data_IF_616784388788
#
_entry.id   IF_616784388788
#
_cell.length_a   1.000
_cell.length_b   1.000
_cell.length_c   1.000
_cell.angle_alpha   90.00
_cell.angle_beta   90.00
_cell.angle_gamma   90.00
#
_symmetry.space_group_name_H-M   'P 1'
#
loop_
_entity.id
_entity.type
_entity.pdbx_description
1 polymer ?
#
# COMPACT_ATOMS: atom_id res chain seq x y z
N UNK A 1 -9.19 21.37 10.16
CA UNK A 1 -9.30 20.51 9.31
C UNK A 1 -8.09 19.56 9.95
N UNK A 2 -9.13 18.33 8.98
CA UNK A 2 -8.07 17.35 9.34
C UNK A 2 -6.76 17.31 8.50
N UNK A 3 -5.88 16.57 9.04
CA UNK A 3 -4.47 16.35 8.70
C UNK A 3 -4.21 15.88 7.43
N UNK A 4 -3.83 16.42 6.58
CA UNK A 4 -3.58 15.43 4.99
C UNK A 4 -2.42 14.41 5.22
N UNK A 5 -1.70 14.61 5.66
CA UNK A 5 -1.09 13.73 6.19
C UNK A 5 -0.41 13.17 7.07
N UNK A 6 -0.11 12.21 7.77
CA UNK A 6 0.22 12.08 8.98
C UNK A 6 1.21 10.40 9.24
N UNK A 7 2.22 10.42 10.09
CA UNK A 7 2.81 9.41 10.01
C UNK A 7 3.21 9.26 11.41
N UNK A 8 2.58 8.04 11.95
CA UNK A 8 2.68 7.24 13.08
C UNK A 8 3.85 6.15 13.17
N UNK A 9 5.05 6.69 13.83
CA UNK A 9 6.10 5.87 14.07
C UNK A 9 5.95 4.65 14.75
N UNK A 10 6.35 3.58 14.31
CA UNK A 10 6.17 2.39 15.60
C UNK A 10 5.05 1.79 15.47
N UNK A 11 3.77 2.67 14.63
CA UNK A 11 2.67 2.41 15.64
C UNK A 11 1.91 0.51 14.90
N UNK A 12 2.40 0.15 14.14
CA UNK A 12 2.43 -1.41 13.89
C UNK A 12 3.01 -2.39 14.55
N UNK A 13 3.96 -2.36 15.21
CA UNK A 13 4.74 -3.28 15.81
C UNK A 13 4.09 -3.22 17.13
N UNK A 14 2.94 -2.66 18.03
CA UNK A 14 2.59 -3.31 19.04
C UNK A 14 0.94 -4.21 18.71
N UNK A 15 1.17 -4.46 17.12
CA UNK A 15 0.22 -4.95 16.34
C UNK A 15 -0.42 -6.65 16.15
N UNK A 16 0.96 -7.32 16.73
CA UNK A 16 1.30 -8.54 16.51
C UNK A 16 0.83 -9.42 15.25
N UNK A 17 1.16 -10.54 14.92
CA UNK A 17 1.32 -11.28 13.62
C UNK A 17 1.33 -10.73 12.39
N UNK A 18 1.53 -9.62 12.15
CA UNK A 18 1.10 -8.53 10.47
C UNK A 18 1.66 -9.86 9.42
N UNK A 19 3.12 -10.49 9.72
CA UNK A 19 3.89 -10.69 9.12
C UNK A 19 2.85 -12.44 8.96
N UNK A 20 2.73 -13.06 9.74
CA UNK A 20 1.82 -14.40 9.46
C UNK A 20 0.75 -14.25 8.31
N UNK A 21 0.10 -12.40 8.99
CA UNK A 21 -1.42 -12.46 8.10
C UNK A 21 -0.67 -12.12 6.74
N UNK A 22 0.52 -11.43 6.00
CA UNK A 22 1.11 -11.73 5.16
C UNK A 22 1.25 -12.81 4.44
N UNK A 23 1.62 -13.70 5.29
CA UNK A 23 2.06 -15.24 5.15
C UNK A 23 0.53 -15.71 4.56
N UNK A 24 -0.20 -15.52 5.35
CA UNK A 24 -2.15 -16.12 5.10
C UNK A 24 -2.24 -15.79 3.56
N UNK A 25 -2.19 -14.54 3.83
CA UNK A 25 -2.89 -14.02 2.16
C UNK A 25 -1.79 -14.67 0.97
N UNK A 26 -0.76 -14.78 1.35
CA UNK A 26 0.32 -14.81 0.35
C UNK A 26 -0.09 -16.31 -0.09
N UNK A 27 -0.31 -17.47 0.64
CA UNK A 27 -0.78 -18.40 0.49
C UNK A 27 -1.88 -18.87 -0.48
N UNK A 28 -2.85 -18.00 0.09
CA UNK A 28 -4.12 -18.29 -1.55
C UNK A 28 -3.94 -17.50 -1.91
N UNK A 29 -3.40 -16.06 -2.08
CA UNK A 29 -2.69 -15.48 -3.14
C UNK A 29 -1.43 -15.50 -3.56
N UNK A 30 -1.03 -15.84 -4.22
CA UNK A 30 0.38 -15.61 -4.87
C UNK A 30 0.93 -14.06 -4.88
N UNK A 31 2.45 -14.16 -4.19
CA UNK A 31 3.34 -12.94 -5.18
C UNK A 31 3.22 -12.93 -6.26
N UNK A 32 3.10 -12.03 -7.54
CA UNK A 32 3.23 -11.81 -8.60
C UNK A 32 3.47 -11.03 -8.89
N UNK A 33 4.70 -10.71 -10.24
CA UNK A 33 5.22 -9.23 -10.83
C UNK A 33 4.24 -9.08 -12.00
N UNK A 34 3.45 -7.73 -11.74
CA UNK A 34 2.50 -7.10 -12.97
C UNK A 34 3.30 -6.87 -13.67
N UNK A 35 2.28 -6.85 -14.68
CA UNK A 35 3.13 -5.52 -15.93
C UNK A 35 2.37 -4.51 -15.87
N UNK A 36 3.27 -2.79 -16.16
CA UNK A 36 2.27 -1.79 -16.86
C UNK A 36 1.48 -2.22 -17.97
N UNK A 37 0.78 -1.71 -18.46
CA UNK A 37 -0.13 -1.27 -20.21
C UNK A 37 0.86 -1.23 -20.93
N UNK A 38 2.05 -0.77 -20.74
CA UNK A 38 3.36 -0.92 -22.07
C UNK A 38 3.56 -1.94 -21.88
N UNK A 39 3.87 -3.39 -21.21
CA UNK A 39 4.20 -4.53 -21.09
C UNK A 39 5.55 -4.23 -20.40
N UNK A 40 5.92 -3.16 -19.71
CA UNK A 40 7.08 -3.14 -18.55
C UNK A 40 6.62 -4.19 -17.38
N UNK A 41 7.50 -5.48 -16.64
CA UNK A 41 7.62 -5.74 -15.54
C UNK A 41 7.50 -4.77 -14.58
N UNK A 42 6.99 -5.04 -13.38
CA UNK A 42 7.38 -4.34 -12.07
C UNK A 42 8.00 -4.45 -11.58
N UNK A 43 8.98 -3.87 -10.74
CA UNK A 43 9.81 -4.80 -9.71
C UNK A 43 9.77 -5.15 -8.89
N UNK A 44 8.79 -4.52 -8.09
CA UNK A 44 7.53 -5.08 -6.99
C UNK A 44 6.81 -6.26 -7.13
N UNK A 45 6.99 -7.47 -6.17
CA UNK A 45 5.94 -8.68 -6.29
C UNK A 45 4.98 -7.76 -5.31
N UNK A 46 3.56 -8.23 -6.28
CA UNK A 46 1.91 -7.99 -5.62
C UNK A 46 1.23 -8.64 -5.29
N UNK A 47 0.38 -8.92 -4.15
CA UNK A 47 -0.74 -9.82 -4.04
C UNK A 47 -2.00 -8.59 -3.09
N UNK A 48 -3.15 -9.19 -2.98
CA UNK A 48 -3.83 -8.47 -2.97
C UNK A 48 -4.86 -9.39 -1.71
N UNK A 49 -5.84 -8.58 -0.77
CA UNK A 49 -7.21 -9.25 -0.06
C UNK A 49 -8.13 -8.21 0.32
N UNK A 50 -9.26 -8.52 0.29
CA UNK A 50 -10.26 -8.03 0.77
C UNK A 50 -11.40 -8.21 -0.50
N UNK A 51 -12.26 -7.76 -0.91
CA UNK A 51 -13.55 -7.61 -1.53
C UNK A 51 -13.19 -7.54 -2.58
N UNK A 52 -11.94 -6.81 -3.61
CA UNK A 52 -11.16 -7.05 -4.68
C UNK A 52 -9.44 -6.79 -4.67
N UNK A 53 -8.90 -6.63 -5.62
CA UNK A 53 -7.64 -6.82 -5.80
C UNK A 53 -6.73 -5.71 -6.44
N UNK A 54 -6.23 -4.42 -6.10
CA UNK A 54 -5.41 -4.17 -7.89
C UNK A 54 -4.59 -5.17 -8.51
N UNK A 55 -4.96 -4.71 -9.66
CA UNK A 55 -3.97 -5.47 -11.37
C UNK A 55 -4.41 -4.59 -12.42
N UNK A 56 -2.83 -4.93 -12.80
CA UNK A 56 -2.29 -4.65 -14.01
C UNK A 56 -1.86 -5.42 -15.38
N UNK A 57 -2.35 -5.56 -16.53
CA UNK A 57 -1.58 -5.86 -17.71
C UNK A 57 -1.72 -5.01 -18.84
N UNK A 58 -1.86 -5.10 -19.94
CA UNK A 58 -2.03 -4.63 -21.29
C UNK A 58 -3.60 -3.90 -21.68
N UNK A 59 -4.63 -4.32 -20.41
CA UNK A 59 -5.38 -3.67 -20.37
C UNK A 59 -5.48 -2.45 -19.40
N UNK A 60 -4.69 -2.06 -18.81
CA UNK A 60 -4.53 -0.77 -18.03
C UNK A 60 -4.19 -1.08 -16.43
N UNK A 61 -4.55 -0.40 -15.54
CA UNK A 61 -4.77 -0.58 -13.91
C UNK A 61 -5.88 -0.44 -13.79
N UNK A 62 -6.43 -1.47 -12.60
CA UNK A 62 -7.93 -2.15 -12.11
C UNK A 62 -7.81 -2.49 -10.96
N UNK A 63 -9.27 -2.88 -10.13
CA UNK A 63 -9.81 -3.27 -9.35
C UNK A 63 -10.45 -4.36 -10.00
N UNK A 64 -9.87 -5.59 -9.72
CA UNK A 64 -10.60 -7.27 -9.97
C UNK A 64 -10.97 -7.67 -8.71
N UNK A 65 -12.46 -8.10 -8.95
CA UNK A 65 -13.03 -8.81 -7.76
C UNK A 65 -12.81 -9.92 -7.50
N UNK A 66 -12.28 -11.31 -8.72
CA UNK A 66 -11.48 -12.49 -8.89
C UNK A 66 -9.61 -12.02 -8.74
N UNK A 67 -9.07 -12.66 -8.46
CA UNK A 67 -7.49 -12.99 -8.56
C UNK A 67 -7.59 -13.45 -10.16
N UNK A 68 -7.19 -12.61 -10.69
CA UNK A 68 -6.98 -12.76 -12.22
C UNK A 68 -5.97 -14.01 -13.22
N UNK A 69 -4.92 -14.56 -11.18
CA UNK A 69 -4.17 -15.61 -11.54
C UNK A 69 -4.63 -16.80 -11.51
N UNK A 70 -5.69 -17.02 -10.21
CA UNK A 70 -6.16 -17.97 -9.62
C UNK A 70 -7.61 -18.62 -9.96
N UNK A 71 -7.68 -17.27 -10.39
CA UNK A 71 -9.70 -17.17 -11.31
C UNK A 71 -10.86 -17.22 -9.20
N UNK A 72 -10.13 -17.41 -8.21
CA UNK A 72 -11.20 -17.35 -7.12
C UNK A 72 -10.74 -15.95 -6.66
N UNK A 73 -12.29 -15.50 -5.95
CA UNK A 73 -12.33 -14.14 -4.78
C UNK A 73 -10.68 -14.16 -4.33
N UNK A 74 -10.27 -12.97 -4.05
CA UNK A 74 -9.45 -12.45 -3.14
C UNK A 74 -9.87 -12.98 -1.74
N UNK A 75 -8.53 -13.48 -1.00
CA UNK A 75 -9.16 -13.82 0.60
C UNK A 75 -9.10 -12.50 1.05
N UNK A 76 -9.93 -12.87 2.12
CA UNK A 76 -10.47 -11.78 3.14
C UNK A 76 -9.27 -10.83 3.70
N UNK A 77 -9.81 -9.86 4.40
CA UNK A 77 -8.55 -8.47 4.68
C UNK A 77 -8.79 -9.99 6.17
N UNK A 78 -7.28 -9.96 6.55
CA UNK A 78 -6.95 -10.67 7.93
C UNK A 78 -7.64 -9.28 9.03
N UNK A 79 -7.97 -9.67 10.20
CA UNK A 79 -8.42 -9.21 11.31
C UNK A 79 -7.63 -8.12 12.05
N UNK A 80 -6.14 -8.71 11.93
CA UNK A 80 -5.40 -7.44 12.18
C UNK A 80 -5.01 -6.80 11.54
N UNK A 81 -4.93 -6.85 10.28
CA UNK A 81 -5.02 -5.99 8.90
C UNK A 81 -5.70 -5.27 9.21
N UNK A 82 -7.48 -5.11 9.49
CA UNK A 82 -8.96 -4.39 10.13
C UNK A 82 -8.20 -3.53 11.09
N UNK A 83 -8.01 -4.21 12.24
CA UNK A 83 -7.58 -3.58 13.62
C UNK A 83 -6.72 -2.62 13.36
N UNK A 84 -5.58 -3.15 12.98
CA UNK A 84 -4.50 -1.94 12.19
C UNK A 84 -4.97 -0.48 11.31
N UNK A 85 -5.83 -0.98 10.53
CA UNK A 85 -5.95 0.00 9.54
C UNK A 85 -7.28 1.36 10.35
N UNK A 86 -8.04 0.56 11.43
CA UNK A 86 -8.86 1.08 11.83
C UNK A 86 -8.42 2.24 12.95
N UNK A 87 -7.48 1.80 13.44
CA UNK A 87 -6.90 2.52 14.78
C UNK A 87 -5.93 3.38 14.26
N UNK A 88 -5.39 2.99 12.82
CA UNK A 88 -4.37 4.11 12.49
C UNK A 88 -5.16 5.36 11.81
N UNK A 89 -6.30 5.21 11.17
CA UNK A 89 -7.35 5.91 10.66
C UNK A 89 -8.06 6.87 11.60
N UNK A 90 -8.63 6.39 13.04
CA UNK A 90 -8.92 7.02 13.97
C UNK A 90 -7.96 7.93 14.64
N UNK A 91 -6.36 7.35 14.86
CA UNK A 91 -5.27 8.21 15.49
C UNK A 91 -5.01 9.22 14.63
N UNK A 92 -4.77 8.88 13.53
CA UNK A 92 -4.52 10.00 12.43
C UNK A 92 -5.96 11.61 11.94
N UNK A 93 -6.84 11.12 12.94
CA UNK A 93 -7.78 11.96 12.58
C UNK A 93 -8.60 12.29 11.51
N UNK A 94 -8.70 10.89 11.06
CA UNK A 94 -9.18 10.87 9.61
C UNK A 94 -11.03 9.91 9.75
N UNK A 95 -11.05 9.43 11.40
CA UNK A 95 -12.22 8.90 12.03
C UNK A 95 -12.47 7.81 11.72
N UNK A 96 -13.56 7.00 11.56
CA UNK A 96 -14.14 5.72 11.48
C UNK A 96 -13.58 5.46 9.93
N UNK A 97 -12.70 4.12 9.72
CA UNK A 97 -12.40 3.87 8.06
C UNK A 97 -12.77 1.80 8.04
N UNK A 98 -13.24 1.70 7.07
CA UNK A 98 -13.31 0.51 6.76
C UNK A 98 -13.01 0.11 5.34
N UNK A 99 -11.81 -0.77 5.23
CA UNK A 99 -11.27 -0.89 3.84
C UNK A 99 -11.74 -2.07 3.22
N UNK A 100 -11.85 -1.29 2.06
CA UNK A 100 -12.77 -2.68 0.93
C UNK A 100 -11.57 -3.63 0.63
N UNK A 101 -10.12 -3.01 0.19
CA UNK A 101 -8.95 -4.30 -0.13
C UNK A 101 -7.97 -3.06 0.37
N UNK A 102 -6.82 -4.50 0.68
CA UNK A 102 -5.13 -4.05 0.55
C UNK A 102 -4.71 -5.22 -0.19
N UNK A 103 -3.89 -4.36 -0.75
CA UNK A 103 -2.54 -4.23 -1.56
C UNK A 103 -1.56 -4.64 -0.88
N UNK A 104 -0.68 -5.87 -1.14
CA UNK A 104 0.90 -5.59 -0.61
C UNK A 104 1.64 -5.85 -1.43
N UNK A 105 2.47 -5.12 -1.42
CA UNK A 105 3.95 -4.81 -2.21
C UNK A 105 5.25 -5.80 -1.70
N UNK A 106 5.34 -6.60 -2.27
CA UNK A 106 7.00 -7.17 -1.64
C UNK A 106 7.63 -6.31 -2.45
N UNK A 107 9.02 -5.61 -2.07
CA UNK A 107 10.46 -5.47 -1.95
C UNK A 107 11.81 -6.00 -1.73
N UNK A 108 11.57 -6.88 -2.85
CA UNK A 108 13.21 -7.30 -2.51
C UNK A 108 14.45 -6.18 -2.91
N UNK A 109 15.45 -6.20 -2.16
CA UNK A 109 16.72 -5.42 -2.18
C UNK A 109 16.94 -4.32 -3.25
N UNK A 110 16.48 -5.00 -4.41
CA UNK A 110 16.50 -4.34 -5.90
C UNK A 110 15.48 -3.72 -6.25
N UNK A 111 14.54 -4.22 -5.85
CA UNK A 111 13.05 -3.23 -6.06
C UNK A 111 13.00 -2.42 -5.70
N UNK A 112 12.27 -1.36 -6.30
CA UNK A 112 11.51 0.13 -6.00
C UNK A 112 10.03 0.51 -6.82
N UNK A 113 9.44 1.32 -6.40
CA UNK A 113 8.50 2.06 -6.79
C UNK A 113 8.63 3.31 -7.64
N UNK A 114 8.75 3.89 -9.13
CA UNK A 114 8.68 5.11 -9.76
C UNK A 114 8.00 5.80 -9.14
N UNK A 115 7.98 7.20 -9.66
CA UNK A 115 6.75 8.30 -9.64
C UNK A 115 5.90 7.82 -9.81
N UNK A 116 4.82 7.78 -9.32
CA UNK A 116 3.26 7.24 -9.99
C UNK A 116 2.27 8.04 -9.38
N UNK A 117 0.52 8.26 -10.08
CA UNK A 117 0.39 8.96 -9.31
C UNK A 117 -1.64 7.92 -9.31
N UNK A 118 -2.09 7.90 -8.12
CA UNK A 118 -3.32 6.72 -8.11
C UNK A 118 -4.43 6.98 -8.27
N UNK A 119 -4.54 7.27 -9.81
CA UNK A 119 -5.48 7.79 -10.86
C UNK A 119 -6.55 7.13 -10.66
N UNK A 120 -6.30 5.66 -10.26
CA UNK A 120 -7.04 4.82 -10.97
C UNK A 120 -8.51 5.13 -9.65
N UNK A 121 -8.31 5.51 -8.61
CA UNK A 121 -9.15 6.10 -7.86
C UNK A 121 -10.33 7.11 -7.69
N UNK A 122 -11.43 6.53 -7.76
CA UNK A 122 -12.37 7.65 -8.07
C UNK A 122 -13.18 8.19 -6.53
N UNK A 123 -13.06 7.69 -5.48
CA UNK A 123 -13.38 8.32 -4.12
C UNK A 123 -12.30 8.95 -3.35
N UNK A 124 -12.17 10.13 -3.40
CA UNK A 124 -11.37 10.95 -2.16
C UNK A 124 -11.90 10.60 -1.06
N UNK A 125 -13.04 10.63 -0.21
CA UNK A 125 -13.83 10.97 0.96
C UNK A 125 -12.83 10.06 1.83
N UNK A 126 -12.41 8.69 1.40
CA UNK A 126 -11.36 8.16 2.77
C UNK A 126 -9.95 8.16 2.43
N UNK A 127 -9.30 8.16 3.81
CA UNK A 127 -7.86 7.92 3.44
C UNK A 127 -7.56 6.38 3.10
N UNK A 128 -5.97 6.63 2.85
CA UNK A 128 -5.03 5.54 2.67
C UNK A 128 -4.34 5.67 3.78
N UNK A 129 -4.49 4.15 4.20
CA UNK A 129 -3.52 4.08 5.50
C UNK A 129 -2.37 2.96 4.77
N UNK A 130 -1.17 2.91 5.05
CA UNK A 130 -0.03 2.51 4.87
C UNK A 130 1.12 2.36 5.74
N UNK A 131 1.10 0.75 5.74
CA UNK A 131 2.48 0.24 6.85
C UNK A 131 3.18 -0.16 5.94
N UNK A 132 4.86 -0.08 7.08
CA UNK A 132 5.72 -0.60 6.65
C UNK A 132 6.33 -2.13 7.42
N UNK A 133 6.31 -2.82 6.88
CA UNK A 133 6.93 -4.17 7.25
C UNK A 133 8.34 -4.50 6.70
N UNK A 134 9.11 -4.96 7.79
CA UNK A 134 10.45 -5.29 7.44
C UNK A 134 11.40 -4.40 6.98
N UNK A 135 12.18 -4.49 5.89
CA UNK A 135 13.51 -3.33 5.88
C UNK A 135 12.90 -2.16 5.86
N UNK A 136 13.46 -1.49 6.60
CA UNK A 136 13.58 0.25 6.14
C UNK A 136 13.67 0.57 4.62
N UNK A 137 12.77 1.60 4.35
CA UNK A 137 12.71 2.17 2.76
C UNK A 137 12.57 3.91 3.04
N UNK A 138 13.33 4.56 1.73
CA UNK A 138 12.81 6.35 1.92
C UNK A 138 11.83 6.24 0.81
N UNK A 139 10.91 6.88 1.13
CA UNK A 139 9.62 6.92 0.24
C UNK A 139 9.59 8.55 0.18
N UNK A 140 9.37 8.94 -0.95
CA UNK A 140 9.46 10.80 -1.54
C UNK A 140 7.82 10.84 -2.33
N UNK A 141 7.80 12.11 -1.74
CA UNK A 141 6.43 12.49 -2.41
C UNK A 141 6.85 14.37 -2.76
N UNK A 142 6.47 14.16 -3.94
CA UNK A 142 6.68 15.29 -4.90
C UNK A 142 5.69 16.14 -5.25
N UNK A 143 5.04 15.84 -4.38
CA UNK A 143 3.18 17.10 -4.08
C UNK A 143 2.76 17.10 -5.14
N UNK A 144 2.15 17.50 -5.72
CA UNK A 144 0.41 17.32 -6.58
C UNK A 144 0.74 18.06 -8.08
N UNK A 145 2.12 18.49 -7.79
CA UNK A 145 2.70 19.25 -9.51
C UNK A 145 4.03 18.58 -10.02
N UNK A 146 4.44 17.71 -9.27
CA UNK A 146 5.20 16.81 -9.81
C UNK A 146 6.48 16.95 -10.16
N UNK A 147 6.90 18.72 -8.98
CA UNK A 147 8.13 20.10 -9.69
C UNK A 147 8.63 19.33 -8.20
N UNK A 148 10.05 20.18 -8.58
CA UNK A 148 11.05 20.32 -7.54
C UNK A 148 11.29 19.17 -6.89
N UNK A 149 12.05 19.52 -5.72
CA UNK A 149 12.74 17.95 -5.26
C UNK A 149 11.53 17.54 -4.03
N UNK A 150 11.41 16.01 -3.64
CA UNK A 150 10.61 15.91 -2.74
C UNK A 150 10.72 15.36 -1.43
N UNK A 151 9.91 15.81 -1.16
CA UNK A 151 9.63 15.37 0.88
C UNK A 151 9.87 13.75 0.63
N UNK A 152 11.29 13.82 1.16
CA UNK A 152 12.14 12.43 1.54
C UNK A 152 11.83 11.93 3.21
N UNK A 153 10.77 10.90 3.23
CA UNK A 153 10.55 10.30 4.44
C UNK A 153 11.17 8.81 5.20
N UNK A 154 12.26 8.28 6.01
CA UNK A 154 12.57 7.19 5.98
C UNK A 154 11.34 6.54 6.84
N UNK A 155 10.98 5.63 6.21
CA UNK A 155 9.88 4.69 6.88
C UNK A 155 10.44 3.79 7.79
N UNK A 156 10.47 3.33 8.55
CA UNK A 156 10.87 1.78 9.69
C UNK A 156 10.12 0.95 9.81
N UNK A 157 10.26 -0.26 9.66
CA UNK A 157 9.39 -1.62 10.47
C UNK A 157 8.57 -0.64 11.55
N UNK A 158 7.22 -0.99 11.34
CA UNK A 158 5.59 -0.70 12.24
C UNK A 158 5.50 0.49 12.01
N UNK A 159 5.45 1.71 11.01
CA UNK A 159 5.88 3.02 10.39
C UNK A 159 4.50 2.53 9.99
N UNK A 160 3.39 3.44 10.20
CA UNK A 160 2.34 3.63 9.66
C UNK A 160 2.19 5.61 8.59
N UNK A 161 1.04 5.31 7.83
CA UNK A 161 1.78 6.61 7.05
C UNK A 161 0.35 6.56 6.78
N UNK A 162 -0.71 7.58 7.31
CA UNK A 162 -2.15 7.69 6.92
C UNK A 162 -1.98 9.55 6.00
N UNK A 163 -2.81 9.03 4.88
CA UNK A 163 -3.31 10.95 4.02
C UNK A 163 -4.25 10.91 3.59
N UNK A 164 -5.10 11.75 3.37
CA UNK A 164 -6.45 11.72 2.32
C UNK A 164 -6.62 13.57 1.79
N UNK A 165 -7.39 13.53 1.44
CA UNK A 165 -7.68 14.56 0.84
C UNK A 165 -7.19 15.00 -0.22
N UNK A 166 -6.82 16.29 -0.26
CA UNK A 166 -5.51 16.90 -0.86
C UNK A 166 -4.40 16.43 -2.01
N UNK A 167 -3.85 15.22 -0.38
CA UNK A 167 -2.54 14.76 0.00
C UNK A 167 -2.47 13.39 -0.94
N UNK A 168 -3.59 12.88 -1.65
CA UNK A 168 -3.89 12.03 -2.40
C UNK A 168 -3.61 11.95 -3.89
N UNK A 169 -3.98 13.29 -3.77
CA UNK A 169 -3.76 13.69 -5.23
C UNK A 169 -2.07 13.83 -5.72
N UNK A 170 -0.98 13.68 -5.15
CA UNK A 170 0.17 13.74 -5.12
C UNK A 170 0.88 12.55 -5.75
N UNK A 171 2.46 12.88 -6.20
CA UNK A 171 3.18 12.03 -6.80
C UNK A 171 3.99 11.19 -6.00
N UNK A 172 3.40 10.00 -5.41
CA UNK A 172 4.54 9.26 -4.55
C UNK A 172 6.03 8.47 -5.55
N UNK A 173 6.66 8.30 -4.58
CA UNK A 173 8.12 6.85 -4.98
C UNK A 173 8.26 6.40 -3.65
N UNK A 174 8.66 4.74 -4.01
CA UNK A 174 9.65 4.04 -2.81
C UNK A 174 10.62 3.72 -3.64
N UNK A 175 11.92 4.33 -2.53
CA UNK A 175 13.43 3.61 -3.21
C UNK A 175 13.17 2.28 -2.70
N UNK A 176 14.42 1.76 -3.11
CA UNK A 176 14.89 0.20 -2.60
C UNK A 176 15.07 0.25 -1.48
N UNK A 177 14.61 -0.67 -0.91
CA UNK A 177 14.71 -1.68 1.01
C UNK A 177 16.16 -1.60 1.02
N UNK A 178 16.52 -0.88 2.66
CA UNK A 178 17.67 -1.21 2.87
C UNK A 178 18.16 -1.72 3.29
N UNK A 179 18.54 -3.15 2.80
CA UNK A 179 19.12 -4.67 3.42
C UNK A 179 18.47 -5.74 3.69
N UNK A 180 17.31 -5.69 3.18
CA UNK A 180 16.30 -6.64 3.19
C UNK A 180 14.77 -6.80 2.81
N UNK A 181 13.96 -7.22 2.36
CA UNK A 181 13.13 -7.48 1.89
C UNK A 181 12.03 -6.75 2.50
N UNK A 182 11.06 -5.79 1.89
CA UNK A 182 9.90 -4.99 2.63
C UNK A 182 8.64 -5.32 2.09
N UNK A 183 7.72 -5.19 2.96
CA UNK A 183 6.43 -5.30 2.50
C UNK A 183 5.94 -4.04 2.65
N UNK A 184 4.93 -3.78 2.07
CA UNK A 184 3.61 -2.53 2.33
C UNK A 184 2.34 -2.92 1.90
N UNK A 185 1.87 -2.89 3.06
CA UNK A 185 0.43 -2.80 3.03
C UNK A 185 -0.28 -1.65 2.99
N UNK A 186 -1.16 -1.38 1.87
CA UNK A 186 -2.14 -0.28 1.48
C UNK A 186 -3.20 -0.52 1.38
N UNK A 187 -3.81 -0.11 2.29
CA UNK A 187 -5.65 -0.06 2.21
C UNK A 187 -6.35 1.30 1.88
N UNK A 188 -7.24 0.73 1.67
CA UNK A 188 -8.03 1.22 0.64
C UNK A 188 -9.67 0.82 0.45
N UNK A 189 -10.57 2.15 0.33
CA UNK A 189 -11.78 1.95 0.39
C UNK A 189 -12.47 2.37 -0.75
#
# INVERSE_FOLDING_TARGET
MAPQVVLLHGFAAATGDLDAAVELVSAAAPFRQLKTPGGRLMSAAMTSCGACGWYSDARGYRYERLDPLTGQPWPAIPEPFLRLARASSEVAGFGTYEPDTCLINRYVPTAQMGIHHDADEQDFSNPIVSVTLGAPATFLWYGPSKRGSPLRIRLLPGDVRVWGGAARKGYPAVQKPEGGTRYNLTFRK
#
